data_IF_259075566713
#
_entry.id   IF_259075566713
#
_cell.length_a   1.000
_cell.length_b   1.000
_cell.length_c   1.000
_cell.angle_alpha   90.00
_cell.angle_beta   90.00
_cell.angle_gamma   90.00
#
_symmetry.space_group_name_H-M   'P 1'
#
loop_
_entity.id
_entity.type
_entity.pdbx_description
1 polymer ?
#
# COMPACT_ATOMS: atom_id res chain seq x y z
N UNK A 1 17.64 8.93 -2.78
CA UNK A 1 16.87 9.87 -3.31
C UNK A 1 15.74 10.15 -1.52
N UNK A 2 15.64 11.38 -1.62
CA UNK A 2 15.22 12.16 0.15
C UNK A 2 13.29 12.45 0.04
N UNK A 3 12.20 11.24 0.89
CA UNK A 3 11.45 11.66 1.38
C UNK A 3 11.39 12.30 2.56
N UNK A 4 11.45 14.03 2.01
CA UNK A 4 10.07 14.47 2.24
C UNK A 4 9.07 14.16 3.30
N UNK A 5 8.64 15.03 3.61
CA UNK A 5 7.69 15.35 5.04
C UNK A 5 6.07 15.13 4.65
N UNK A 6 5.68 14.82 5.43
CA UNK A 6 4.09 14.68 4.88
C UNK A 6 2.90 15.41 5.16
N UNK A 7 2.19 16.11 4.30
CA UNK A 7 0.99 16.52 5.39
C UNK A 7 0.10 15.62 5.36
N UNK A 8 -0.40 15.03 6.64
CA UNK A 8 -1.42 14.20 6.83
C UNK A 8 -3.16 14.81 6.38
N UNK A 9 -3.03 16.36 5.93
CA UNK A 9 -4.30 16.86 6.06
C UNK A 9 -5.12 17.11 4.55
N UNK A 10 -4.74 16.19 4.01
CA UNK A 10 -5.51 15.79 2.43
C UNK A 10 -6.20 13.92 2.94
N UNK A 11 -7.04 14.02 3.75
CA UNK A 11 -7.69 12.97 3.99
C UNK A 11 -8.43 12.64 2.98
N UNK A 12 -8.93 11.78 2.02
CA UNK A 12 -10.12 11.33 1.57
C UNK A 12 -10.57 10.49 2.90
N UNK A 13 -11.82 11.04 3.44
CA UNK A 13 -12.41 9.76 4.26
C UNK A 13 -12.95 8.57 3.98
N UNK A 14 -12.43 7.59 4.40
CA UNK A 14 -12.87 6.01 4.38
C UNK A 14 -14.31 6.00 5.11
N UNK A 15 -15.11 5.56 4.47
CA UNK A 15 -16.34 5.70 4.71
C UNK A 15 -16.81 4.28 5.16
N UNK A 16 -17.35 4.03 6.20
CA UNK A 16 -17.32 2.66 7.19
C UNK A 16 -18.87 1.75 6.46
N UNK A 17 -18.83 1.85 5.16
CA UNK A 17 -20.02 1.28 4.40
C UNK A 17 -19.28 0.80 3.38
N UNK A 18 -18.15 1.31 2.90
CA UNK A 18 -17.45 0.88 1.78
C UNK A 18 -16.32 0.18 2.25
N UNK A 19 -15.96 -0.38 3.73
CA UNK A 19 -15.25 -0.98 4.65
C UNK A 19 -15.63 -2.40 4.75
N UNK A 20 -17.37 -2.50 5.37
CA UNK A 20 -18.16 -3.17 5.46
C UNK A 20 -18.60 -3.94 3.75
N UNK A 21 -18.90 -3.45 2.83
CA UNK A 21 -19.03 -4.29 1.51
C UNK A 21 -17.40 -4.88 0.85
N UNK A 22 -16.21 -4.13 1.15
CA UNK A 22 -15.15 -4.79 0.67
C UNK A 22 -14.47 -6.17 1.78
N UNK A 23 -14.85 -5.95 3.02
CA UNK A 23 -15.49 -7.23 4.05
C UNK A 23 -16.32 -8.51 3.79
N UNK A 24 -17.36 -8.07 3.46
CA UNK A 24 -18.10 -8.69 2.65
C UNK A 24 -17.75 -9.52 1.47
N UNK A 25 -16.95 -8.94 0.52
CA UNK A 25 -15.78 -9.05 -0.83
C UNK A 25 -14.67 -10.05 -0.24
N UNK A 26 -14.46 -9.65 0.31
CA UNK A 26 -13.48 -10.55 1.21
C UNK A 26 -13.92 -11.81 1.66
N UNK A 27 -14.88 -12.02 2.13
CA UNK A 27 -15.75 -13.24 2.63
C UNK A 27 -16.23 -14.10 2.58
N UNK A 28 -17.05 -13.54 1.11
CA UNK A 28 -17.82 -14.31 0.00
C UNK A 28 -16.59 -14.73 -0.84
N UNK A 29 -15.20 -13.87 -1.54
CA UNK A 29 -14.00 -14.73 -2.30
C UNK A 29 -13.66 -15.41 -1.43
N UNK A 30 -13.38 -15.54 -0.02
CA UNK A 30 -12.53 -16.82 0.58
C UNK A 30 -13.47 -18.16 0.97
N UNK A 31 -14.62 -17.94 0.98
CA UNK A 31 -15.33 -18.61 1.47
C UNK A 31 -15.68 -20.29 0.34
N UNK A 32 -15.39 -19.97 -1.13
CA UNK A 32 -15.18 -20.64 -2.23
C UNK A 32 -13.37 -21.20 -2.32
N UNK A 33 -13.02 -21.15 -1.19
CA UNK A 33 -11.14 -21.70 -1.71
C UNK A 33 -10.57 -23.12 -1.00
N UNK A 34 -9.39 -23.53 -1.51
CA UNK A 34 -8.64 -24.63 -0.67
C UNK A 34 -7.98 -23.82 -0.12
N UNK A 35 -7.88 -23.82 1.16
CA UNK A 35 -7.55 -23.94 2.47
C UNK A 35 -5.70 -24.33 2.10
N UNK A 36 -4.82 -23.39 1.45
CA UNK A 36 -3.39 -23.91 1.33
C UNK A 36 -2.22 -23.08 0.85
N UNK A 37 -3.14 -21.90 -0.33
CA UNK A 37 -2.00 -20.96 -0.48
C UNK A 37 -1.59 -19.95 0.12
N UNK A 38 -0.77 -20.04 0.96
CA UNK A 38 0.12 -18.89 1.70
C UNK A 38 0.86 -18.06 0.76
N UNK A 39 0.24 -16.37 0.94
CA UNK A 39 0.99 -15.52 -0.08
C UNK A 39 2.15 -15.31 0.56
N UNK A 40 3.12 -14.74 -0.03
CA UNK A 40 4.33 -14.16 0.38
C UNK A 40 4.26 -13.06 1.50
N UNK A 41 4.50 -12.83 2.43
CA UNK A 41 4.61 -11.47 3.21
C UNK A 41 5.86 -10.77 2.85
N UNK A 42 5.83 -9.57 3.65
CA UNK A 42 6.78 -8.70 2.90
C UNK A 42 8.17 -8.67 3.29
N UNK A 43 8.44 -8.94 4.28
CA UNK A 43 9.36 -10.30 4.83
C UNK A 43 10.37 -10.89 3.93
N UNK A 44 9.57 -11.46 2.90
CA UNK A 44 9.93 -11.93 1.29
C UNK A 44 10.67 -10.63 0.50
N UNK A 45 10.64 -9.76 0.66
CA UNK A 45 10.87 -8.13 0.02
C UNK A 45 12.67 -8.54 -0.22
N UNK A 46 12.94 -8.34 -1.11
CA UNK A 46 14.54 -8.15 -1.27
C UNK A 46 15.02 -7.31 -2.00
N UNK A 47 16.06 -6.29 -1.63
CA UNK A 47 16.39 -5.20 -1.93
C UNK A 47 17.26 -5.49 -3.35
N UNK A 48 17.10 -4.26 -3.92
CA UNK A 48 18.16 -4.28 -5.46
C UNK A 48 17.66 -5.66 -6.57
N UNK A 49 16.50 -6.09 -6.32
CA UNK A 49 15.72 -6.57 -7.20
C UNK A 49 14.59 -6.01 -7.95
N UNK A 50 14.91 -5.23 -9.22
CA UNK A 50 13.78 -5.03 -9.79
C UNK A 50 12.72 -6.01 -10.01
N UNK A 51 11.75 -5.74 -10.24
CA UNK A 51 10.29 -6.73 -11.03
C UNK A 51 9.54 -7.35 -9.64
N UNK A 52 9.67 -7.25 -8.56
CA UNK A 52 8.80 -7.74 -7.76
C UNK A 52 7.21 -7.55 -7.87
N UNK A 53 6.98 -8.57 -7.03
CA UNK A 53 5.62 -9.10 -7.02
C UNK A 53 4.76 -9.19 -5.66
N UNK A 54 3.33 -8.00 -5.19
CA UNK A 54 3.25 -8.40 -4.20
C UNK A 54 1.52 -8.25 -4.13
N UNK A 55 0.07 -9.41 -3.45
CA UNK A 55 -0.47 -9.02 -3.45
C UNK A 55 -0.86 -8.27 -1.57
N UNK A 56 -1.55 -7.29 -1.75
CA UNK A 56 -1.65 -6.52 -0.67
C UNK A 56 -2.49 -5.82 -0.45
N UNK A 57 -3.46 -5.66 0.77
CA UNK A 57 -4.39 -4.94 0.84
C UNK A 57 -3.94 -3.37 0.75
N UNK A 58 -4.59 -2.31 0.01
CA UNK A 58 -4.33 -0.88 0.19
C UNK A 58 -4.99 -0.67 0.87
N UNK A 59 -4.47 0.03 1.54
CA UNK A 59 -5.06 0.81 3.33
C UNK A 59 -6.08 2.73 2.57
N UNK A 60 -4.54 3.40 2.19
CA UNK A 60 -4.83 4.81 2.18
C UNK A 60 -3.42 5.30 1.38
N UNK A 61 -3.75 6.81 0.66
CA UNK A 61 -2.62 7.07 0.14
C UNK A 61 -2.76 8.49 0.46
N UNK A 62 -1.53 9.50 0.05
CA UNK A 62 -1.64 10.77 -0.15
C UNK A 62 -0.78 11.80 -0.78
N UNK A 63 -0.88 12.56 -0.79
CA UNK A 63 0.19 13.29 -1.89
C UNK A 63 1.55 13.82 -0.79
N UNK A 64 2.50 13.54 -1.56
CA UNK A 64 4.31 13.89 -0.51
C UNK A 64 4.21 14.92 -1.29
N UNK A 65 4.95 15.84 -0.19
CA UNK A 65 5.07 17.32 -0.24
C UNK A 65 6.38 18.04 0.07
N UNK A 66 7.20 18.71 -0.40
CA UNK A 66 8.34 18.92 -0.48
C UNK A 66 8.34 20.42 0.40
N UNK A 67 8.34 20.36 2.09
CA UNK A 67 8.33 21.45 2.87
C UNK A 67 9.38 22.32 2.51
N UNK A 68 10.51 21.88 2.02
CA UNK A 68 11.85 22.19 1.80
C UNK A 68 11.54 23.40 0.82
N UNK A 69 10.93 22.90 -0.28
CA UNK A 69 10.96 23.56 -1.34
C UNK A 69 9.26 23.88 -2.02
N UNK A 70 8.51 25.33 -0.56
CA UNK A 70 7.12 25.70 -1.04
C UNK A 70 6.10 24.68 -1.19
N UNK A 71 6.58 23.42 -0.43
CA UNK A 71 5.34 22.25 -0.47
C UNK A 71 4.97 21.43 -1.85
N UNK A 72 6.26 21.46 -2.78
CA UNK A 72 6.48 21.04 -4.29
C UNK A 72 5.90 19.69 -4.06
N UNK A 73 4.55 19.25 -4.80
CA UNK A 73 4.58 17.69 -5.15
C UNK A 73 5.30 16.89 -5.35
N UNK A 74 5.82 16.28 -4.78
CA UNK A 74 7.07 15.00 -5.37
C UNK A 74 6.75 13.48 -5.20
N UNK A 75 5.36 13.34 -5.24
CA UNK A 75 4.73 12.16 -5.23
C UNK A 75 3.65 11.90 -4.30
N UNK A 76 3.16 9.85 -4.91
CA UNK A 76 2.17 9.65 -4.01
C UNK A 76 2.68 8.86 -2.98
N UNK A 77 2.05 8.95 -1.53
CA UNK A 77 2.72 7.80 -0.58
C UNK A 77 1.37 6.50 -0.47
N UNK A 78 1.42 5.44 -0.10
CA UNK A 78 0.97 4.64 -0.06
C UNK A 78 1.06 3.92 0.95
N UNK A 79 -0.04 3.12 1.58
CA UNK A 79 0.16 1.75 2.78
C UNK A 79 -0.30 1.34 2.61
N UNK A 80 0.49 -0.17 2.86
CA UNK A 80 -0.12 -1.29 2.14
C UNK A 80 0.00 -2.29 3.44
N UNK A 81 -1.03 -3.64 3.47
CA UNK A 81 -0.90 -4.49 4.87
C UNK A 81 -0.72 -5.97 3.90
N UNK A 82 0.21 -6.93 4.48
CA UNK A 82 -0.33 -8.36 3.62
C UNK A 82 -1.08 -9.01 5.33
N UNK A 83 -0.41 -10.34 4.50
CA UNK A 83 -1.65 -11.57 5.56
C UNK A 83 -0.65 -11.63 7.38
N UNK A 84 0.21 -10.90 7.38
CA UNK A 84 0.86 -10.88 8.91
C UNK A 84 0.42 -9.52 9.42
N UNK A 85 0.15 -10.38 10.67
CA UNK A 85 -0.30 -9.21 11.79
C UNK A 85 0.57 -8.90 12.07
N UNK A 86 -0.28 -7.09 11.78
CA UNK A 86 0.47 -6.19 11.85
C UNK A 86 1.70 -5.24 10.93
N UNK A 87 1.75 -6.50 10.11
CA UNK A 87 2.95 -5.92 8.88
C UNK A 87 2.41 -4.94 8.32
N UNK A 88 2.54 -3.75 7.81
CA UNK A 88 2.87 -2.17 7.26
C UNK A 88 3.67 -2.23 6.62
N UNK A 89 3.69 -1.41 5.29
CA UNK A 89 5.20 -1.06 4.42
C UNK A 89 4.50 -0.13 3.39
N UNK A 90 5.12 1.18 3.75
CA UNK A 90 4.38 1.92 2.35
C UNK A 90 5.39 1.62 1.10
N UNK A 91 4.51 2.03 0.44
CA UNK A 91 4.91 2.54 -1.37
C UNK A 91 4.92 4.12 -1.59
N UNK A 92 5.88 4.33 -2.36
CA UNK A 92 5.86 5.84 -3.09
C UNK A 92 5.89 5.05 -4.85
N UNK A 93 4.84 6.32 -5.36
CA UNK A 93 5.07 6.35 -6.60
C UNK A 93 5.43 8.22 -6.77
N UNK A 94 6.58 8.16 -7.42
CA UNK A 94 7.19 9.44 -7.86
C UNK A 94 6.48 10.33 -8.39
N UNK A 95 6.41 11.56 -8.72
CA UNK A 95 6.02 12.72 -9.39
C UNK A 95 5.62 12.55 -11.02
N UNK A 96 6.49 11.92 -11.66
CA UNK A 96 6.62 11.83 -13.08
C UNK A 96 5.40 9.94 -13.08
N UNK A 97 4.88 9.73 -12.59
CA UNK A 97 4.30 8.42 -12.50
C UNK A 97 2.99 8.74 -11.66
N UNK A 98 2.62 9.56 -10.59
CA UNK A 98 1.67 10.04 -10.28
C UNK A 98 0.11 10.00 -10.96
N UNK A 99 0.00 10.50 -12.03
CA UNK A 99 -1.53 11.15 -12.37
C UNK A 99 -1.57 9.26 -12.91
N UNK A 100 -0.65 8.83 -13.48
CA UNK A 100 -0.77 7.57 -14.09
C UNK A 100 -1.37 6.42 -13.08
N UNK A 101 -1.10 6.30 -11.87
CA UNK A 101 -1.29 5.76 -11.04
C UNK A 101 -2.88 6.19 -10.24
N UNK A 102 -2.45 7.33 -9.85
CA UNK A 102 -3.24 7.49 -9.25
C UNK A 102 -5.26 7.36 -9.74
N UNK A 103 -5.45 6.68 -10.62
CA UNK A 103 -6.91 6.32 -11.16
C UNK A 103 -6.68 4.65 -10.57
N UNK A 104 -5.46 4.24 -10.43
CA UNK A 104 -5.68 2.92 -9.82
C UNK A 104 -5.38 2.60 -8.49
N UNK A 105 -5.61 4.06 -7.89
CA UNK A 105 -5.03 3.80 -6.14
C UNK A 105 -6.69 3.86 -5.85
N UNK A 106 -6.64 2.50 -5.58
CA UNK A 106 -8.53 2.75 -4.39
C UNK A 106 -8.34 2.30 -2.89
N UNK A 107 -8.70 3.26 -2.43
CA UNK A 107 -8.61 2.71 -0.65
C UNK A 107 -8.91 1.43 -0.74
N UNK A 108 -9.13 0.71 0.59
CA UNK A 108 -9.75 -0.64 0.90
C UNK A 108 -9.48 -1.35 -0.07
N UNK A 109 -8.91 -1.34 -1.38
CA UNK A 109 -8.75 -2.29 -2.18
C UNK A 109 -8.02 -3.57 -2.08
N UNK A 110 -8.01 -4.66 -2.30
CA UNK A 110 -6.60 -5.90 -2.25
C UNK A 110 -6.45 -6.27 -3.58
N UNK A 111 -5.02 -5.19 -3.36
CA UNK A 111 -4.06 -5.43 -5.14
C UNK A 111 -3.26 -6.37 -5.24
N UNK A 112 -3.28 -6.40 -6.40
CA UNK A 112 -1.40 -7.05 -6.65
C UNK A 112 -0.86 -5.43 -7.17
N UNK A 113 0.26 -5.81 -6.76
CA UNK A 113 1.59 -4.56 -7.35
C UNK A 113 2.48 -5.90 -7.98
N UNK A 114 2.70 -5.29 -9.10
CA UNK A 114 3.75 -6.63 -10.00
C UNK A 114 4.42 -5.09 -10.90
N UNK A 115 5.61 -5.82 -10.71
CA UNK A 115 7.01 -5.10 -11.43
C UNK A 115 7.31 -4.01 -10.57
N UNK A 116 7.65 -4.11 -9.75
CA UNK A 116 8.30 -3.25 -8.39
C UNK A 116 9.28 -2.73 -8.25
N UNK A 117 10.00 -1.98 -7.32
CA UNK A 117 11.64 -1.71 -6.83
C UNK A 117 11.15 -2.25 -5.18
N UNK A 118 12.20 -2.34 -4.42
CA UNK A 118 11.86 -2.53 -3.18
C UNK A 118 13.61 -1.09 -3.07
N UNK A 119 13.06 -0.53 -2.00
CA UNK A 119 14.06 0.59 -1.49
C UNK A 119 14.20 -0.02 0.19
N UNK A 120 15.32 1.16 0.57
CA UNK A 120 15.68 1.35 1.69
C UNK A 120 14.66 2.50 2.48
N UNK A 121 14.05 2.23 3.48
CA UNK A 121 13.54 3.80 4.34
C UNK A 121 15.01 4.31 4.91
N UNK A 122 14.74 5.73 4.78
CA UNK A 122 15.67 6.79 5.76
C UNK A 122 14.98 6.47 7.20
N UNK A 123 16.00 6.36 7.89
CA UNK A 123 15.39 6.91 9.27
C UNK A 123 14.84 7.84 10.04
N UNK A 124 15.56 9.09 8.88
CA UNK A 124 14.76 10.63 9.35
C UNK A 124 13.19 10.77 9.08
N UNK A 125 12.84 9.78 8.35
CA UNK A 125 10.95 10.38 7.83
C UNK A 125 10.42 8.53 7.92
N UNK A 126 9.74 7.91 9.20
CA UNK A 126 9.59 6.21 9.04
C UNK A 126 7.86 6.80 9.28
N UNK A 127 7.60 6.04 7.94
CA UNK A 127 6.37 6.16 8.21
C UNK A 127 5.91 5.07 8.72
N UNK A 128 6.38 3.67 8.77
CA UNK A 128 6.34 2.39 8.68
C UNK A 128 7.63 1.89 9.73
N UNK A 129 7.01 1.34 10.44
CA UNK A 129 8.28 0.46 10.95
C UNK A 129 8.97 -0.65 10.01
N UNK A 130 8.55 -1.23 8.92
CA UNK A 130 9.26 -1.32 8.11
C UNK A 130 10.21 -1.24 7.59
N UNK A 131 11.81 -1.71 7.34
CA UNK A 131 12.47 -0.80 7.23
C UNK A 131 13.01 -0.90 5.55
N UNK A 132 11.95 -1.44 4.35
CA UNK A 132 11.97 -1.31 3.13
C UNK A 132 10.48 -0.76 3.24
N UNK A 133 10.43 0.16 1.74
CA UNK A 133 9.72 0.40 0.81
C UNK A 133 9.29 0.11 -0.39
N UNK A 134 8.08 0.04 -0.68
CA UNK A 134 7.81 -0.78 -2.36
C UNK A 134 7.95 1.02 -3.17
N UNK A 135 8.86 1.05 -4.25
CA UNK A 135 9.05 1.97 -4.96
C UNK A 135 8.44 1.49 -6.16
N UNK A 136 7.15 2.47 -6.81
CA UNK A 136 6.90 2.35 -8.49
C UNK A 136 7.95 3.27 -9.69
N UNK A 137 7.99 2.20 -10.11
CA UNK A 137 8.61 2.57 -11.61
C UNK A 137 7.63 2.79 -12.79
N UNK A 138 8.13 3.27 -13.88
CA UNK A 138 6.90 3.05 -14.81
C UNK A 138 6.34 2.25 -15.59
N UNK A 139 6.87 0.88 -15.30
CA UNK A 139 6.74 -0.25 -15.54
C UNK A 139 5.76 -1.15 -14.44
N UNK A 140 5.57 -0.63 -13.46
CA UNK A 140 4.73 -1.19 -12.49
C UNK A 140 3.47 -1.22 -12.39
N UNK A 141 2.92 -2.23 -12.36
CA UNK A 141 1.11 -2.81 -12.58
C UNK A 141 0.50 -3.12 -11.59
N UNK A 142 -0.82 -2.43 -11.38
CA UNK A 142 -1.68 -2.44 -9.92
C UNK A 142 -2.96 -3.25 -10.73
N UNK A 143 -2.88 -4.18 -10.03
CA UNK A 143 -4.50 -5.25 -11.03
C UNK A 143 -5.33 -5.12 -9.86
N UNK A 144 -6.46 -5.56 -9.38
CA UNK A 144 -7.00 -6.14 -8.40
C UNK A 144 -7.25 -7.67 -8.41
N UNK A 145 -7.21 -7.88 -7.20
CA UNK A 145 -7.29 -9.60 -7.04
C UNK A 145 -8.63 -9.95 -6.79
N UNK A 146 -9.11 -10.58 -7.96
CA UNK A 146 -10.27 -10.50 -7.98
C UNK A 146 -10.58 -12.46 -7.33
N UNK A 147 -9.72 -13.45 -7.34
CA UNK A 147 -8.99 -15.02 -7.02
C UNK A 147 -8.33 -14.79 -5.99
N UNK A 148 -8.03 -15.79 -5.08
CA UNK A 148 -7.27 -15.94 -4.05
C UNK A 148 -6.70 -14.74 -3.81
N UNK A 149 -7.19 -13.70 -2.87
CA UNK A 149 -6.83 -12.72 -2.14
C UNK A 149 -6.30 -12.79 -0.42
N UNK A 150 -4.77 -12.16 -0.43
CA UNK A 150 -4.36 -12.38 0.53
C UNK A 150 -5.27 -12.39 2.04
N UNK A 151 -5.72 -13.05 2.75
CA UNK A 151 -6.43 -12.97 4.32
C UNK A 151 -5.63 -12.06 5.19
N UNK A 152 -6.03 -10.82 4.90
CA UNK A 152 -5.59 -9.59 5.62
C UNK A 152 -6.28 -9.65 6.71
N UNK A 153 -5.66 -9.61 8.03
CA UNK A 153 -6.45 -9.54 9.27
C UNK A 153 -6.85 -7.89 9.72
N UNK A 154 -8.45 -8.44 9.94
CA UNK A 154 -9.00 -7.11 10.26
C UNK A 154 -9.23 -6.16 11.38
N UNK A 155 -8.24 -6.83 12.31
CA UNK A 155 -7.75 -5.60 13.48
C UNK A 155 -6.62 -5.32 12.97
N UNK A 156 -5.93 -5.71 12.18
CA UNK A 156 -4.93 -4.94 11.70
C UNK A 156 -5.23 -3.79 10.71
N UNK A 157 -6.15 -4.22 9.70
CA UNK A 157 -6.90 -3.06 8.95
C UNK A 157 -7.91 -2.17 9.86
N UNK A 158 -8.26 -2.09 10.35
CA UNK A 158 -8.70 -1.35 11.80
C UNK A 158 -7.74 -0.14 12.35
N UNK A 159 -7.00 -1.07 13.16
CA UNK A 159 -5.88 -0.19 13.65
C UNK A 159 -5.12 0.48 12.65
N UNK A 160 -5.01 0.32 11.68
CA UNK A 160 -4.23 1.05 10.32
C UNK A 160 -4.95 2.12 9.74
N UNK A 161 -5.79 1.51 9.40
CA UNK A 161 -6.98 2.55 9.08
C UNK A 161 -7.42 4.00 9.81
N UNK A 162 -7.47 3.90 11.21
CA UNK A 162 -7.39 4.57 12.25
C UNK A 162 -6.34 5.83 12.54
N UNK A 163 -5.43 5.23 12.23
CA UNK A 163 -4.29 6.41 12.65
C UNK A 163 -4.39 7.75 11.77
N UNK A 164 -5.38 7.88 11.79
CA UNK A 164 -5.23 9.28 11.36
C UNK A 164 -7.07 10.51 11.96
N UNK A 165 -6.43 9.73 13.26
CA UNK A 165 -7.32 11.26 14.17
C UNK A 165 -6.34 12.14 14.63
#
# INVERSE_FOLDING_TARGET
MNPICISQNSLIPLNFNHLIENVSLCLSSSSNRRSGVRHSTFESLRLGRSSQSKASAFLRFWDSLNFKKDREFVGITVLFLDEKINSVIHGFTPVGGANHYKTSLKADSIVKVDRFEVGRCSSMYKITDHPFLIRFISLTIIDEVITDAPEINLQSRLDYSTISK
#
